data_IF_792355724664
#
_entry.id   IF_792355724664
#
_cell.length_a   1.000
_cell.length_b   1.000
_cell.length_c   1.000
_cell.angle_alpha   90.00
_cell.angle_beta   90.00
_cell.angle_gamma   90.00
#
_symmetry.space_group_name_H-M   'P 1'
#
loop_
_entity.id
_entity.type
_entity.pdbx_description
1 polymer ?
#
# COMPACT_ATOMS: atom_id res chain seq x y z
N UNK A 1 15.53 0.39 -28.95
CA UNK A 1 15.75 0.12 -27.95
C UNK A 1 16.68 -0.19 -27.45
N UNK A 2 17.82 -0.77 -27.81
CA UNK A 2 19.34 -0.99 -27.76
C UNK A 2 19.75 0.37 -27.64
N UNK A 3 19.64 1.37 -27.77
CA UNK A 3 20.17 2.94 -28.01
C UNK A 3 20.12 3.23 -26.36
N UNK A 4 18.68 3.11 -26.25
CA UNK A 4 18.51 4.17 -24.51
C UNK A 4 19.26 3.77 -23.78
N UNK A 5 19.71 2.03 -23.24
CA UNK A 5 20.57 1.55 -22.73
C UNK A 5 22.09 2.21 -22.93
N UNK A 6 22.79 2.02 -24.04
CA UNK A 6 23.73 2.67 -24.26
C UNK A 6 24.33 3.76 -23.54
N UNK A 7 23.01 4.97 -24.17
CA UNK A 7 22.88 6.38 -23.26
C UNK A 7 23.26 6.38 -21.47
N UNK A 8 22.02 5.28 -21.24
CA UNK A 8 21.72 5.96 -19.44
C UNK A 8 23.69 4.76 -19.15
N UNK A 9 24.10 3.83 -19.73
CA UNK A 9 25.12 3.22 -19.29
C UNK A 9 26.84 4.53 -19.45
N UNK A 10 26.43 5.01 -20.66
CA UNK A 10 27.40 6.00 -20.88
C UNK A 10 27.08 7.55 -19.41
N UNK A 11 26.29 8.17 -19.48
CA UNK A 11 25.74 8.18 -18.40
C UNK A 11 26.01 7.85 -16.89
N UNK A 12 25.80 6.74 -17.04
CA UNK A 12 26.49 6.19 -15.44
C UNK A 12 27.70 6.34 -15.24
N UNK A 13 28.74 6.05 -15.97
CA UNK A 13 30.34 6.04 -16.36
C UNK A 13 31.12 6.87 -16.08
N UNK A 14 30.08 8.32 -16.25
CA UNK A 14 30.53 9.65 -16.19
C UNK A 14 29.97 9.94 -14.42
N UNK A 15 28.99 9.23 -14.05
CA UNK A 15 28.94 9.76 -12.64
C UNK A 15 29.67 8.76 -11.83
N UNK A 16 30.02 7.74 -12.08
CA UNK A 16 31.44 7.33 -10.97
C UNK A 16 29.64 6.14 -10.79
N UNK A 17 28.82 5.26 -11.47
CA UNK A 17 28.20 4.66 -11.05
C UNK A 17 28.09 3.36 -11.73
N UNK A 18 28.43 2.43 -11.75
CA UNK A 18 28.96 1.01 -12.31
C UNK A 18 27.31 0.63 -12.71
N UNK A 19 27.72 0.85 -14.41
CA UNK A 19 26.21 0.40 -14.83
C UNK A 19 25.83 -1.03 -15.12
N UNK A 20 24.70 -0.99 -15.46
CA UNK A 20 24.41 -2.54 -15.57
C UNK A 20 25.32 -3.62 -16.79
N UNK A 21 26.60 -3.55 -16.48
CA UNK A 21 27.63 -4.04 -17.79
C UNK A 21 27.36 -5.39 -17.73
N UNK A 22 26.52 -6.51 -17.46
CA UNK A 22 26.42 -8.30 -17.47
C UNK A 22 24.96 -8.62 -17.58
N UNK A 23 23.77 -7.20 -17.02
CA UNK A 23 22.16 -8.07 -16.88
C UNK A 23 21.46 -7.79 -18.76
N UNK A 24 20.80 -9.02 -19.30
CA UNK A 24 20.04 -8.29 -20.28
C UNK A 24 18.73 -7.61 -19.39
N UNK A 25 18.89 -6.18 -20.29
CA UNK A 25 18.19 -5.14 -19.97
C UNK A 25 16.53 -5.56 -20.04
N UNK A 26 15.92 -5.57 -19.11
CA UNK A 26 14.76 -5.68 -18.97
C UNK A 26 13.89 -4.47 -18.78
N UNK A 27 12.45 -4.34 -19.90
CA UNK A 27 11.99 -3.08 -19.51
C UNK A 27 10.51 -3.81 -18.87
N UNK A 28 10.00 -3.82 -17.84
CA UNK A 28 8.79 -4.04 -17.18
C UNK A 28 7.54 -2.86 -17.31
N UNK A 29 6.98 -2.78 -18.66
CA UNK A 29 5.81 -1.85 -18.06
C UNK A 29 4.81 -2.20 -17.08
N UNK A 30 5.28 -1.12 -16.20
CA UNK A 30 3.61 -1.28 -15.31
C UNK A 30 2.20 -0.41 -15.53
N UNK A 31 1.60 -1.42 -16.56
CA UNK A 31 0.58 -0.75 -17.12
C UNK A 31 -0.62 -0.82 -15.82
N UNK A 32 -0.31 -0.80 -14.65
CA UNK A 32 -1.15 0.07 -13.91
C UNK A 32 -2.27 1.61 -14.61
N UNK A 33 -2.72 1.40 -15.06
CA UNK A 33 -3.58 2.19 -15.34
C UNK A 33 -3.91 3.29 -13.77
N UNK A 34 -3.43 4.47 -13.61
CA UNK A 34 -3.46 5.02 -12.06
C UNK A 34 -4.46 4.62 -11.68
N UNK A 35 -4.99 3.43 -10.67
CA UNK A 35 -5.88 3.11 -9.88
C UNK A 35 -5.94 4.48 -9.13
N UNK A 36 -7.20 5.01 -9.12
CA UNK A 36 -7.45 6.50 -8.38
C UNK A 36 -7.48 5.68 -6.67
N UNK A 37 -6.67 5.93 -6.11
CA UNK A 37 -6.28 5.64 -4.54
C UNK A 37 -7.66 6.13 -3.53
N UNK A 38 -8.14 7.34 -4.20
CA UNK A 38 -9.36 7.79 -3.29
C UNK A 38 -10.77 7.02 -3.74
N UNK A 39 -10.68 6.65 -5.19
CA UNK A 39 -11.76 5.84 -5.72
C UNK A 39 -11.81 4.33 -5.30
N UNK A 40 -10.69 3.27 -5.15
CA UNK A 40 -10.60 2.94 -4.40
C UNK A 40 -10.82 2.34 -3.17
N UNK A 41 -10.14 3.18 -2.10
CA UNK A 41 -10.82 3.50 -0.54
C UNK A 41 -11.82 4.17 -0.54
N UNK A 42 -12.55 4.82 -1.26
CA UNK A 42 -13.98 4.82 -0.98
C UNK A 42 -14.97 3.58 -1.18
N UNK A 43 -14.72 2.73 -2.35
CA UNK A 43 -15.30 1.20 -2.51
C UNK A 43 -15.00 0.88 -1.39
N UNK A 44 -14.08 -0.04 -1.11
CA UNK A 44 -13.94 -0.94 0.11
C UNK A 44 -14.45 -0.82 1.12
N UNK A 45 -14.05 0.99 1.75
CA UNK A 45 -14.82 1.53 2.92
C UNK A 45 -16.86 1.70 3.18
N UNK A 46 -16.95 1.72 1.88
CA UNK A 46 -18.30 1.44 1.62
C UNK A 46 -18.93 0.12 1.61
N UNK A 47 -18.06 -1.13 0.80
CA UNK A 47 -18.54 -2.37 1.27
C UNK A 47 -18.44 -1.92 2.60
N UNK A 48 -17.50 -2.23 3.36
CA UNK A 48 -17.02 -2.83 4.80
C UNK A 48 -18.34 -2.12 5.87
N UNK A 49 -19.21 -0.70 5.41
CA UNK A 49 -19.84 0.06 6.27
C UNK A 49 -21.59 -0.63 5.55
N UNK A 50 -21.19 -1.29 4.70
CA UNK A 50 -22.50 -2.09 4.37
C UNK A 50 -22.65 -3.45 4.98
N UNK A 51 -21.70 -3.85 5.23
CA UNK A 51 -21.49 -4.87 6.20
C UNK A 51 -21.29 -6.08 4.95
N UNK A 52 -20.65 -5.90 3.89
CA UNK A 52 -20.60 -6.65 2.84
C UNK A 52 -19.23 -7.53 2.60
N UNK A 53 -18.44 -6.63 3.57
CA UNK A 53 -16.93 -7.34 3.66
C UNK A 53 -16.41 -7.14 5.22
N UNK A 54 -15.49 -7.75 5.66
CA UNK A 54 -15.10 -7.46 6.87
C UNK A 54 -13.81 -6.40 6.90
N UNK A 55 -13.56 -6.19 8.35
CA UNK A 55 -12.62 -5.74 8.42
C UNK A 55 -11.57 -5.33 7.66
N UNK A 56 -10.90 -6.67 7.83
CA UNK A 56 -9.11 -7.11 7.28
C UNK A 56 -9.04 -6.97 5.64
N UNK A 57 -10.61 -7.84 5.19
CA UNK A 57 -10.48 -8.01 3.77
C UNK A 57 -10.67 -6.39 3.01
N UNK A 58 -11.21 -5.37 3.82
CA UNK A 58 -11.29 -3.84 3.62
C UNK A 58 -9.73 -3.30 3.55
N UNK A 59 -8.90 -3.11 4.94
CA UNK A 59 -7.37 -2.74 5.04
C UNK A 59 -7.16 -3.60 4.07
N UNK A 60 -7.02 -4.66 3.66
CA UNK A 60 -5.67 -5.08 2.28
C UNK A 60 -5.83 -5.08 1.22
N UNK A 61 -7.31 -4.46 0.78
CA UNK A 61 -7.87 -4.32 -0.65
C UNK A 61 -7.32 -2.36 -0.82
N UNK A 62 -7.47 -1.94 0.44
CA UNK A 62 -7.31 -0.46 0.45
C UNK A 62 -5.66 -0.01 0.59
N UNK A 63 -5.23 -0.41 1.18
CA UNK A 63 -3.75 -0.54 1.74
C UNK A 63 -2.77 -1.27 0.26
N UNK A 64 -3.44 -2.03 -0.04
CA UNK A 64 -2.31 -3.60 -0.95
C UNK A 64 -2.07 -3.99 0.08
N UNK A 65 -1.94 -4.21 1.07
CA UNK A 65 -1.20 -5.37 2.44
C UNK A 65 -1.08 -6.89 2.37
N UNK A 66 -0.27 -7.21 2.70
CA UNK A 66 -0.66 -9.00 3.11
C UNK A 66 -1.56 -9.10 3.77
N UNK A 67 -1.74 -10.15 3.83
CA UNK A 67 -3.32 -10.74 4.82
C UNK A 67 -2.97 -10.26 6.68
N UNK A 68 -1.71 -11.25 6.37
CA UNK A 68 -0.94 -10.98 7.65
C UNK A 68 -1.27 -9.64 8.38
N UNK A 69 -0.39 -8.41 7.56
CA UNK A 69 -0.30 -7.35 8.15
C UNK A 69 -1.56 -6.53 8.07
N UNK A 70 -2.72 -6.56 7.12
CA UNK A 70 -4.12 -6.30 7.25
C UNK A 70 -4.81 -6.91 8.64
N UNK A 71 -4.51 -8.21 9.11
CA UNK A 71 -4.88 -8.62 9.73
C UNK A 71 -4.64 -7.76 11.52
N UNK A 72 -2.86 -8.07 11.31
CA UNK A 72 -2.50 -7.22 12.66
C UNK A 72 -2.63 -5.81 12.76
N UNK A 73 -3.38 -5.07 11.81
CA UNK A 73 -3.97 -3.58 11.04
C UNK A 73 -5.35 -3.52 12.20
N UNK A 74 -6.18 -4.68 11.63
CA UNK A 74 -7.29 -5.12 12.12
C UNK A 74 -7.45 -5.38 13.77
N UNK A 75 -6.55 -5.97 14.18
CA UNK A 75 -6.50 -6.25 15.85
C UNK A 75 -6.18 -4.88 16.45
N UNK A 76 -5.17 -4.13 16.01
CA UNK A 76 -4.87 -2.90 16.63
C UNK A 76 -5.81 -1.73 16.60
N UNK A 77 -6.51 -2.00 15.45
CA UNK A 77 -8.15 -0.81 15.41
C UNK A 77 -9.10 -1.24 16.49
N UNK A 78 -9.41 -2.86 16.78
CA UNK A 78 -10.31 -3.17 17.43
C UNK A 78 -10.05 -2.79 19.03
N UNK A 79 -8.62 -3.04 19.08
CA UNK A 79 -7.87 -3.28 20.73
C UNK A 79 -8.25 -1.32 21.12
N UNK A 80 -7.67 -0.43 19.97
CA UNK A 80 -7.83 0.65 20.41
C UNK A 80 -9.21 0.99 20.61
N UNK A 81 -10.11 1.22 20.15
CA UNK A 81 -11.63 1.14 20.00
C UNK A 81 -12.18 0.42 21.38
N UNK A 82 -11.60 -0.67 22.10
CA UNK A 82 -11.99 -1.09 23.37
C UNK A 82 -11.37 -0.17 24.71
N UNK A 83 -10.22 0.34 24.28
CA UNK A 83 -9.92 1.30 24.86
C UNK A 83 -10.45 2.28 25.43
N UNK A 84 -10.68 3.01 24.15
CA UNK A 84 -11.44 4.50 23.95
C UNK A 84 -12.81 4.20 24.81
N UNK A 85 -13.53 2.72 24.31
CA UNK A 85 -14.81 2.86 25.37
C UNK A 85 -14.66 2.62 26.99
N UNK A 86 -13.78 2.43 27.29
CA UNK A 86 -13.52 2.34 28.77
C UNK A 86 -13.23 3.48 29.12
N UNK A 87 -12.28 3.90 28.78
CA UNK A 87 -12.00 5.52 28.97
C UNK A 87 -13.26 6.87 29.16
N UNK A 88 -13.48 6.59 27.82
CA UNK A 88 -15.15 7.01 27.86
C UNK A 88 -16.36 6.77 29.10
N UNK A 89 -16.68 5.22 29.73
CA UNK A 89 -16.98 4.99 30.50
C UNK A 89 -16.75 5.53 32.02
N UNK A 90 -15.31 5.86 32.11
CA UNK A 90 -15.20 6.52 33.57
C UNK A 90 -15.32 7.78 33.49
N UNK A 91 -14.95 8.51 32.41
CA UNK A 91 -15.20 10.15 32.66
C UNK A 91 -16.28 10.81 32.15
N UNK A 92 -17.80 10.10 32.15
CA UNK A 92 -18.76 10.76 32.77
C UNK A 92 -19.29 10.77 33.99
N UNK A 93 -18.05 11.12 35.20
CA UNK A 93 -18.94 11.05 36.36
C UNK A 93 -18.05 12.23 36.76
N UNK A 94 -18.64 13.39 36.60
CA UNK A 94 -17.84 14.78 37.75
C UNK A 94 -19.09 15.64 37.46
#
# INVERSE_FOLDING_TARGET
MKHIFSVINALGKTYGIEGAEEKEPSIEWDDSVIEDRNSRSTYYSSLYSSGLIDLESALSKIHRLPEKDAKAMAEKILNEKKEVTAGAIFGVGA
#
